data_IF_102964616842
#
_entry.id   IF_102964616842
#
_cell.length_a   1.000
_cell.length_b   1.000
_cell.length_c   1.000
_cell.angle_alpha   90.00
_cell.angle_beta   90.00
_cell.angle_gamma   90.00
#
_symmetry.space_group_name_H-M   'P 1'
#
loop_
_entity.id
_entity.type
_entity.pdbx_description
1 polymer ?
#
# COMPACT_ATOMS: atom_id res chain seq x y z
N UNK A 1 -37.70 -31.51 0.33
CA UNK A 1 -37.52 -30.85 1.91
C UNK A 1 -36.05 -31.23 2.69
N UNK A 2 -35.58 -32.63 2.34
CA UNK A 2 -34.42 -32.55 2.63
C UNK A 2 -33.29 -31.75 1.90
N UNK A 3 -33.21 -32.52 0.42
CA UNK A 3 -32.47 -32.03 -0.34
C UNK A 3 -32.50 -30.32 -0.61
N UNK A 4 -33.12 -29.49 -0.61
CA UNK A 4 -33.48 -27.70 0.07
C UNK A 4 -32.25 -27.72 1.44
N UNK A 5 -32.45 -28.14 2.67
CA UNK A 5 -31.61 -27.97 3.66
C UNK A 5 -30.19 -27.81 3.46
N UNK A 6 -30.12 -28.99 3.08
CA UNK A 6 -28.50 -29.45 2.35
C UNK A 6 -27.87 -28.80 1.19
N UNK A 7 -28.67 -28.28 0.06
CA UNK A 7 -27.63 -27.50 -0.95
C UNK A 7 -27.78 -26.06 -0.35
N UNK A 8 -28.72 -25.41 0.95
CA UNK A 8 -28.90 -24.57 1.47
C UNK A 8 -27.07 -24.25 2.27
N UNK A 9 -27.00 -25.63 3.24
CA UNK A 9 -26.00 -25.38 3.98
C UNK A 9 -24.84 -25.15 3.21
N UNK A 10 -24.56 -26.18 1.87
CA UNK A 10 -23.57 -26.17 1.05
C UNK A 10 -23.46 -24.78 0.65
N UNK A 11 -24.35 -23.64 0.46
CA UNK A 11 -23.73 -22.30 -0.24
C UNK A 11 -23.22 -21.79 1.11
N UNK A 12 -23.83 -21.87 1.92
CA UNK A 12 -23.62 -21.05 2.99
C UNK A 12 -22.09 -21.47 3.43
N UNK A 13 -21.73 -22.46 3.34
CA UNK A 13 -20.64 -23.14 3.81
C UNK A 13 -19.39 -22.48 2.51
N UNK A 14 -19.87 -22.45 1.66
CA UNK A 14 -18.66 -22.09 0.54
C UNK A 14 -18.56 -20.54 0.33
N UNK A 15 -19.87 -20.00 0.71
CA UNK A 15 -19.85 -18.39 1.10
C UNK A 15 -18.93 -17.62 2.94
N UNK A 16 -19.08 -19.16 3.46
CA UNK A 16 -17.94 -18.79 4.89
C UNK A 16 -16.77 -18.98 4.31
N UNK A 17 -16.55 -19.70 3.18
CA UNK A 17 -15.04 -20.19 3.10
C UNK A 17 -14.36 -19.22 2.13
N UNK A 18 -15.18 -19.09 1.40
CA UNK A 18 -14.65 -17.71 0.54
C UNK A 18 -14.55 -16.57 1.35
N UNK A 19 -15.16 -15.71 2.43
CA UNK A 19 -15.19 -14.99 3.16
C UNK A 19 -13.62 -15.23 3.76
N UNK A 20 -13.34 -16.55 4.33
CA UNK A 20 -12.12 -17.07 5.25
C UNK A 20 -11.05 -16.70 4.38
N UNK A 21 -10.83 -17.49 3.27
CA UNK A 21 -9.66 -17.48 1.81
C UNK A 21 -9.36 -15.88 1.35
N UNK A 22 -10.94 -15.24 1.23
CA UNK A 22 -10.22 -13.24 1.08
C UNK A 22 -9.71 -13.07 2.18
N UNK A 23 -10.25 -13.44 3.61
CA UNK A 23 -9.60 -12.67 4.68
C UNK A 23 -8.22 -13.13 5.03
N UNK A 24 -7.84 -14.55 4.56
CA UNK A 24 -6.23 -14.95 4.19
C UNK A 24 -5.53 -14.48 3.26
N UNK A 25 -5.90 -14.00 2.49
CA UNK A 25 -4.81 -13.80 1.34
C UNK A 25 -4.49 -12.08 1.42
N UNK A 26 -5.69 -11.41 2.45
CA UNK A 26 -5.45 -9.47 2.48
C UNK A 26 -4.40 -9.83 3.60
N UNK A 27 -4.15 -10.58 4.83
CA UNK A 27 -3.33 -10.94 5.52
C UNK A 27 -2.40 -11.42 4.99
N UNK A 28 -1.88 -12.16 4.19
CA UNK A 28 -1.29 -12.39 3.46
C UNK A 28 -0.17 -11.61 2.78
N UNK A 29 -1.09 -10.51 2.24
CA UNK A 29 -0.40 -9.51 1.36
C UNK A 29 -0.24 -8.40 2.45
N UNK A 30 -0.88 -7.83 3.08
CA UNK A 30 -0.13 -6.97 3.83
C UNK A 30 1.03 -7.51 4.63
N UNK A 31 1.11 -8.78 4.78
CA UNK A 31 2.47 -8.81 5.73
C UNK A 31 3.62 -8.77 4.36
N UNK A 32 3.46 -8.87 3.27
CA UNK A 32 4.31 -9.21 2.34
C UNK A 32 4.43 -7.26 2.03
N UNK A 33 3.63 -6.35 1.68
CA UNK A 33 3.74 -5.05 1.97
C UNK A 33 4.74 -4.80 2.75
N UNK A 34 4.12 -5.52 3.99
CA UNK A 34 4.83 -4.94 5.22
C UNK A 34 6.51 -4.87 5.45
N UNK A 35 6.81 -5.91 5.17
CA UNK A 35 8.02 -6.70 5.11
C UNK A 35 9.23 -6.18 3.86
N UNK A 36 8.43 -5.66 2.94
CA UNK A 36 8.68 -5.50 1.49
C UNK A 36 8.73 -3.37 1.93
N UNK A 37 7.90 -2.78 2.26
CA UNK A 37 8.21 -1.51 3.11
C UNK A 37 9.36 -1.81 3.48
N UNK A 38 9.80 -2.03 4.69
CA UNK A 38 11.07 -2.04 5.62
C UNK A 38 12.51 -2.31 4.74
N UNK A 39 12.42 -3.71 3.86
CA UNK A 39 13.71 -4.16 2.94
C UNK A 39 13.55 -2.79 1.85
N UNK A 40 12.28 -2.58 1.00
CA UNK A 40 12.85 -1.66 0.12
C UNK A 40 13.19 -0.33 0.76
N UNK A 41 12.55 0.66 2.05
CA UNK A 41 12.76 1.44 2.17
C UNK A 41 14.40 1.51 2.78
N UNK A 42 14.75 0.54 3.29
CA UNK A 42 16.31 0.02 3.40
C UNK A 42 17.26 0.48 2.29
N UNK A 43 16.51 -0.25 1.57
CA UNK A 43 17.42 -0.56 0.33
C UNK A 43 17.58 1.12 -0.25
N UNK A 44 16.59 1.69 -0.48
CA UNK A 44 16.41 2.94 -1.01
C UNK A 44 17.13 3.73 0.03
N UNK A 45 17.51 3.57 1.16
CA UNK A 45 18.30 4.94 1.69
C UNK A 45 19.67 4.14 1.54
N UNK A 46 19.93 3.25 1.26
CA UNK A 46 21.49 2.39 0.96
C UNK A 46 21.48 2.60 -0.05
N UNK A 47 20.92 2.90 -1.10
CA UNK A 47 21.34 3.10 -2.89
C UNK A 47 21.09 4.51 -2.76
N UNK A 48 21.02 5.28 -1.72
CA UNK A 48 20.47 6.90 -2.30
C UNK A 48 19.29 7.19 -3.29
N UNK A 49 18.64 6.16 -3.01
CA UNK A 49 17.30 6.03 -4.34
C UNK A 49 15.91 6.54 -3.77
N UNK A 50 15.71 7.57 -3.98
CA UNK A 50 14.33 8.67 -4.25
C UNK A 50 13.23 7.72 -4.57
N UNK A 51 13.50 6.87 -5.61
CA UNK A 51 12.13 6.16 -6.30
C UNK A 51 12.01 5.09 -5.40
N UNK A 52 12.96 4.69 -5.00
CA UNK A 52 12.82 3.22 -4.20
C UNK A 52 11.97 3.52 -3.15
N UNK A 53 12.56 4.63 -2.21
CA UNK A 53 12.00 5.52 -0.87
C UNK A 53 10.21 5.85 -1.11
N UNK A 54 10.06 6.29 -2.46
CA UNK A 54 8.88 6.67 -2.64
C UNK A 54 7.94 5.54 -2.89
N UNK A 55 8.63 4.68 -3.56
CA UNK A 55 8.04 3.14 -3.79
C UNK A 55 7.28 2.27 -2.65
N UNK A 56 8.73 2.28 -1.70
CA UNK A 56 8.56 1.13 -0.45
C UNK A 56 7.08 2.30 0.46
N UNK A 57 7.13 3.16 0.52
CA UNK A 57 5.80 4.37 1.13
C UNK A 57 4.44 3.98 0.64
N UNK A 58 4.73 3.49 -0.79
CA UNK A 58 2.96 3.24 -1.29
C UNK A 58 2.64 1.48 -0.40
N UNK A 59 3.98 0.94 -0.51
CA UNK A 59 3.64 -0.60 0.00
C UNK A 59 3.65 -0.28 1.68
N UNK A 60 4.44 0.63 2.28
CA UNK A 60 3.35 0.86 3.68
C UNK A 60 1.91 1.21 3.79
N UNK A 61 1.87 1.82 2.65
CA UNK A 61 0.43 2.69 2.50
C UNK A 61 -1.04 1.59 2.57
N UNK A 62 -0.39 0.53 1.32
CA UNK A 62 -1.42 -0.48 0.99
C UNK A 62 -1.63 -1.77 2.39
N UNK A 63 -0.55 -1.55 3.02
CA UNK A 63 -0.58 -2.46 4.22
C UNK A 63 -1.29 -1.94 5.28
N UNK A 64 -1.21 -0.60 5.65
CA UNK A 64 -1.89 0.45 6.29
C UNK A 64 -3.56 -0.49 5.94
N UNK A 65 -3.86 -0.05 4.53
CA UNK A 65 -5.33 0.05 4.27
C UNK A 65 -5.60 -1.50 4.79
N UNK A 66 -4.97 -2.27 4.65
CA UNK A 66 -5.60 -3.69 4.52
C UNK A 66 -5.39 -4.11 6.39
N UNK A 67 -4.84 -3.40 7.24
CA UNK A 67 -4.86 -3.31 8.69
C UNK A 67 -5.41 -3.03 9.03
N UNK A 68 -6.24 -1.74 8.38
CA UNK A 68 -7.71 -0.84 8.91
C UNK A 68 -8.50 -1.21 8.66
N UNK A 69 -8.92 -2.38 7.01
CA UNK A 69 -10.08 -3.11 6.93
C UNK A 69 -10.43 -3.82 7.56
N UNK A 70 -8.98 -5.08 7.91
CA UNK A 70 -9.37 -5.58 9.45
C UNK A 70 -9.70 -5.41 10.62
N UNK A 71 -9.45 -4.67 10.77
CA UNK A 71 -9.79 -4.03 12.37
C UNK A 71 -10.76 -3.19 12.96
N UNK A 72 -11.12 -2.42 11.30
CA UNK A 72 -12.00 -1.00 11.74
C UNK A 72 -13.68 -2.31 11.33
N UNK A 73 -13.82 -3.09 10.77
CA UNK A 73 -14.97 -3.72 10.55
C UNK A 73 -15.92 -4.12 11.90
N UNK A 74 -15.45 -4.00 12.80
CA UNK A 74 -16.13 -4.34 14.01
C UNK A 74 -15.92 -3.14 15.06
N UNK A 75 -15.62 -1.81 15.29
CA UNK A 75 -15.60 -0.73 16.06
C UNK A 75 -16.15 0.13 16.02
N UNK A 76 -16.99 0.66 14.38
CA UNK A 76 -17.84 2.01 14.20
C UNK A 76 -16.81 3.03 13.37
N UNK A 77 -17.94 3.96 12.97
CA UNK A 77 -17.21 4.96 12.15
C UNK A 77 -16.29 6.39 12.93
N UNK A 78 -15.94 6.20 14.18
CA UNK A 78 -15.02 7.01 14.90
C UNK A 78 -13.57 6.45 14.36
N UNK A 79 -13.67 4.95 14.92
CA UNK A 79 -12.39 4.34 14.87
C UNK A 79 -11.94 4.46 13.52
N UNK A 80 -12.88 3.97 12.37
CA UNK A 80 -12.70 3.86 11.48
C UNK A 80 -11.93 5.64 10.64
N UNK A 81 -12.44 6.65 10.83
CA UNK A 81 -12.08 7.92 10.56
C UNK A 81 -10.66 8.38 11.90
N UNK A 82 -10.54 7.97 12.59
CA UNK A 82 -9.05 7.89 13.60
C UNK A 82 -8.06 6.82 12.99
N UNK A 83 -8.20 5.90 12.16
CA UNK A 83 -7.56 4.98 12.09
C UNK A 83 -6.67 5.42 10.41
N UNK A 84 -8.31 5.95 9.33
CA UNK A 84 -7.83 7.36 8.29
C UNK A 84 -6.73 8.16 8.62
N UNK A 85 -7.18 9.07 9.54
CA UNK A 85 -6.15 9.71 9.99
C UNK A 85 -4.57 9.35 10.15
N UNK A 86 -4.70 8.60 11.03
CA UNK A 86 -3.44 8.28 11.45
C UNK A 86 -2.45 7.06 10.00
N UNK A 87 -3.40 6.98 9.50
CA UNK A 87 -2.59 6.32 7.97
C UNK A 87 -2.07 7.69 7.30
N UNK A 88 -2.83 8.66 6.88
CA UNK A 88 -2.92 10.03 6.21
C UNK A 88 -1.62 10.44 6.96
N UNK A 89 -1.27 10.66 8.40
CA UNK A 89 -0.39 11.42 8.77
C UNK A 89 0.88 10.65 8.77
N UNK A 90 1.16 8.89 8.82
CA UNK A 90 2.18 8.08 8.56
C UNK A 90 2.41 8.68 7.24
N UNK A 91 2.01 8.23 6.13
CA UNK A 91 2.19 8.68 4.50
C UNK A 91 3.08 10.04 4.83
N UNK A 92 2.26 11.03 5.15
CA UNK A 92 2.99 12.36 4.87
C UNK A 92 4.44 12.29 5.68
N UNK A 93 4.44 11.58 6.78
CA UNK A 93 5.94 11.96 7.72
C UNK A 93 6.90 11.00 6.41
N UNK A 94 6.57 9.90 6.29
CA UNK A 94 7.23 9.21 4.83
C UNK A 94 7.52 10.02 3.66
N UNK A 95 6.92 10.46 3.28
CA UNK A 95 6.76 11.58 2.08
C UNK A 95 7.53 12.37 2.44
N UNK A 96 6.98 13.35 3.50
CA UNK A 96 8.22 14.13 3.36
C UNK A 96 10.05 13.85 3.61
N UNK A 97 10.02 12.42 4.43
CA UNK A 97 11.59 12.19 4.44
C UNK A 97 11.74 12.18 2.64
N UNK A 98 11.12 11.70 2.23
CA UNK A 98 11.50 11.22 0.53
C UNK A 98 11.88 12.25 -0.07
N UNK A 99 10.90 13.54 0.32
CA UNK A 99 11.32 15.33 -0.27
C UNK A 99 12.23 15.48 0.08
N UNK A 100 13.23 15.67 1.24
CA UNK A 100 14.20 15.73 2.07
C UNK A 100 15.46 15.35 1.15
N UNK A 101 15.36 14.20 0.79
CA UNK A 101 16.15 13.34 -0.14
C UNK A 101 16.36 13.99 -1.63
N UNK A 102 15.14 13.70 -1.89
CA UNK A 102 14.64 14.50 -3.66
C UNK A 102 15.99 16.34 -3.49
N UNK A 103 15.38 17.02 -2.42
CA UNK A 103 15.89 18.07 -1.62
C UNK A 103 17.53 18.23 -1.99
N UNK A 104 18.32 17.04 -1.30
CA UNK A 104 19.20 16.79 -1.07
C UNK A 104 19.74 16.45 -2.04
N UNK A 105 19.59 15.48 -2.97
CA UNK A 105 20.08 15.11 -4.21
C UNK A 105 20.49 16.44 -5.71
N UNK A 106 19.17 17.08 -5.33
CA UNK A 106 19.13 18.48 -6.31
C UNK A 106 20.35 19.29 -5.59
N UNK A 107 20.36 19.39 -4.53
CA UNK A 107 21.45 20.22 -4.22
C UNK A 107 22.98 19.53 -4.33
N UNK A 108 23.31 18.46 -4.53
CA UNK A 108 24.42 18.12 -4.31
C UNK A 108 25.11 16.88 -5.83
N UNK A 109 23.58 16.56 -6.23
CA UNK A 109 23.55 16.18 -7.82
C UNK A 109 24.46 14.66 -7.77
N UNK A 110 24.32 13.89 -6.45
CA UNK A 110 25.25 12.56 -6.23
C UNK A 110 24.33 11.52 -6.95
N UNK A 111 24.13 10.57 -7.92
CA UNK A 111 23.73 9.60 -8.31
C UNK A 111 23.57 8.51 -7.79
N UNK A 112 21.92 7.60 -7.60
CA UNK A 112 22.19 6.88 -6.54
C UNK A 112 22.78 5.63 -7.48
N UNK A 113 22.97 4.48 -6.14
CA UNK A 113 23.55 3.67 -6.60
C UNK A 113 22.53 2.33 -7.84
N UNK A 114 22.59 2.36 -9.13
CA UNK A 114 21.87 1.94 -10.22
C UNK A 114 21.77 0.18 -9.64
N UNK A 115 22.79 -0.02 -9.69
CA UNK A 115 23.01 -1.72 -8.56
C UNK A 115 22.09 -1.90 -7.44
N UNK A 116 22.07 -1.50 -6.51
CA UNK A 116 21.12 -1.34 -5.61
C UNK A 116 19.83 -1.25 -6.07
N UNK A 117 19.81 -0.19 -6.72
CA UNK A 117 17.92 0.28 -7.01
C UNK A 117 18.07 -1.26 -8.14
N UNK A 118 18.27 -1.71 -8.89
CA UNK A 118 18.31 -2.94 -9.51
C UNK A 118 17.46 -4.28 -8.64
N UNK A 119 18.66 -4.12 -7.68
CA UNK A 119 18.50 -5.26 -6.81
C UNK A 119 16.96 -5.35 -5.75
N UNK A 120 17.16 -3.93 -5.43
CA UNK A 120 15.91 -4.01 -4.41
C UNK A 120 14.76 -3.64 -5.04
N UNK A 121 14.58 -3.48 -6.14
CA UNK A 121 13.76 -3.28 -7.38
C UNK A 121 12.82 -4.44 -7.86
N UNK A 122 13.57 -5.01 -8.18
CA UNK A 122 13.48 -6.20 -8.67
C UNK A 122 12.80 -7.31 -8.12
N UNK A 123 13.56 -7.39 -6.39
CA UNK A 123 12.89 -8.00 -5.12
C UNK A 123 11.18 -7.19 -5.20
N UNK A 124 11.11 -5.98 -5.00
CA UNK A 124 9.88 -5.20 -5.31
C UNK A 124 9.14 -5.89 -5.90
N UNK A 125 9.21 -5.57 -6.94
CA UNK A 125 8.33 -5.89 -8.59
C UNK A 125 8.20 -7.50 -8.58
N UNK A 126 8.75 -8.64 -8.05
CA UNK A 126 8.72 -10.05 -7.79
C UNK A 126 7.76 -10.14 -6.67
N UNK A 127 7.62 -9.65 -5.56
CA UNK A 127 6.87 -9.15 -4.55
C UNK A 127 5.03 -8.70 -4.75
N UNK A 128 5.29 -7.68 -5.36
CA UNK A 128 3.82 -7.09 -6.05
C UNK A 128 3.48 -8.05 -7.17
N UNK A 129 4.53 -9.10 -7.87
CA UNK A 129 3.44 -9.69 -8.84
C UNK A 129 3.01 -10.77 -8.18
N UNK A 130 3.76 -11.63 -6.91
CA UNK A 130 3.20 -12.23 -6.36
C UNK A 130 1.64 -11.60 -5.74
N UNK A 131 1.98 -10.51 -4.81
CA UNK A 131 0.66 -10.42 -4.51
C UNK A 131 -0.86 -10.14 -5.58
N UNK A 132 -0.62 -9.64 -6.78
CA UNK A 132 -0.85 -9.28 -7.76
C UNK A 132 -1.65 -10.78 -8.41
N UNK A 133 -1.19 -11.83 -8.26
CA UNK A 133 -1.67 -13.25 -8.24
C UNK A 133 -1.87 -14.13 -7.57
N UNK A 134 -1.96 -13.52 -5.72
CA UNK A 134 -3.21 -14.18 -4.73
C UNK A 134 -3.83 -13.06 -4.86
N UNK A 135 -4.08 -12.27 -5.15
CA UNK A 135 -5.69 -11.21 -5.57
C UNK A 135 -6.13 -11.81 -6.35
N UNK A 136 -5.84 -12.11 -7.88
CA UNK A 136 -6.13 -12.37 -9.31
C UNK A 136 -7.63 -13.18 -9.05
N UNK A 137 -7.35 -14.46 -8.42
CA UNK A 137 -8.51 -15.29 -8.12
C UNK A 137 -9.83 -14.66 -7.17
N UNK A 138 -9.63 -13.56 -6.67
CA UNK A 138 -10.94 -12.92 -5.90
C UNK A 138 -11.08 -11.17 -6.55
N UNK A 139 -10.63 -10.97 -7.37
CA UNK A 139 -10.99 -9.47 -8.15
C UNK A 139 -12.14 -9.77 -8.44
N UNK A 140 -13.30 -10.80 -8.86
CA UNK A 140 -14.90 -10.22 -8.91
C UNK A 140 -15.64 -11.04 -7.86
N UNK A 141 -15.06 -10.85 -6.77
CA UNK A 141 -15.79 -11.28 -5.28
C UNK A 141 -16.78 -9.98 -5.02
N UNK A 142 -16.12 -9.38 -4.76
CA UNK A 142 -16.68 -8.20 -4.38
C UNK A 142 -15.72 -6.83 -4.47
N UNK A 143 -16.40 -5.48 -4.19
CA UNK A 143 -15.75 -4.19 -4.74
C UNK A 143 -14.59 -4.01 -4.11
N UNK A 144 -14.20 -4.10 -3.06
CA UNK A 144 -13.08 -3.93 -1.77
C UNK A 144 -12.30 -5.10 -2.57
N UNK A 145 -12.15 -6.35 -2.66
CA UNK A 145 -11.36 -7.53 -3.47
C UNK A 145 -10.71 -6.97 -5.40
N UNK A 146 -12.26 -5.86 -5.69
CA UNK A 146 -11.54 -5.78 -6.79
C UNK A 146 -10.65 -4.09 -6.93
N UNK A 147 -11.06 -3.13 -6.33
CA UNK A 147 -10.49 -1.99 -6.03
C UNK A 147 -8.97 -2.49 -5.21
N UNK A 148 -8.58 -3.48 -3.90
CA UNK A 148 -7.22 -4.35 -4.07
C UNK A 148 -6.43 -4.69 -4.92
N UNK A 149 -7.15 -5.38 -6.08
CA UNK A 149 -6.19 -5.80 -6.71
C UNK A 149 -6.28 -5.00 -8.21
N UNK A 150 -6.61 -3.51 -7.95
CA UNK A 150 -6.62 -2.84 -8.72
C UNK A 150 -4.96 -1.89 -8.34
N UNK A 151 -4.97 -1.55 -7.16
CA UNK A 151 -4.60 -1.39 -7.01
C UNK A 151 -2.84 -1.99 -6.84
N UNK A 152 -2.98 -3.19 -6.24
CA UNK A 152 -1.91 -4.38 -6.68
C UNK A 152 -1.25 -4.02 -7.78
N UNK A 153 -1.74 -4.16 -9.11
CA UNK A 153 -1.73 -3.92 -10.30
C UNK A 153 -0.56 -2.31 -10.93
N UNK A 154 -1.46 -1.64 -10.29
CA UNK A 154 -0.86 0.38 -10.17
C UNK A 154 0.59 -0.29 -9.16
N UNK A 155 0.69 -0.40 -8.35
CA UNK A 155 2.18 -0.86 -7.71
C UNK A 155 2.93 -2.07 -8.46
N UNK A 156 2.82 -2.65 -9.34
CA UNK A 156 3.06 -3.51 -10.35
C UNK A 156 4.03 -2.06 -11.28
N UNK A 157 3.27 -0.93 -11.94
CA UNK A 157 3.40 -0.28 -12.62
C UNK A 157 4.57 0.84 -12.20
N UNK A 158 3.86 0.79 -10.90
CA UNK A 158 4.97 2.19 -10.54
C UNK A 158 6.36 0.84 -10.20
N UNK A 159 6.94 -0.17 -10.01
CA UNK A 159 7.94 -0.64 -9.55
C UNK A 159 8.74 -0.97 -10.80
N UNK A 160 8.06 -0.72 -12.08
CA UNK A 160 8.81 -0.60 -13.30
C UNK A 160 8.98 0.60 -13.63
N UNK A 161 8.53 1.46 -13.38
CA UNK A 161 8.82 3.07 -13.45
C UNK A 161 10.64 2.38 -12.53
N UNK A 162 10.31 2.43 -11.34
CA UNK A 162 11.62 2.36 -10.62
C UNK A 162 12.85 1.40 -11.36
N UNK A 163 12.25 0.70 -11.88
CA UNK A 163 13.24 -0.27 -12.78
C UNK A 163 14.21 0.29 -14.03
N UNK A 164 12.98 0.96 -14.48
CA UNK A 164 13.18 2.10 -15.89
C UNK A 164 14.54 3.36 -15.30
N UNK A 165 14.37 3.92 -14.11
CA UNK A 165 15.18 4.71 -13.71
C UNK A 165 16.22 4.19 -13.48
N UNK A 166 16.37 3.18 -12.70
CA UNK A 166 17.32 2.56 -12.59
C UNK A 166 18.37 1.87 -13.48
N UNK A 167 18.08 1.53 -14.82
CA UNK A 167 18.37 1.31 -15.80
C UNK A 167 18.97 2.97 -16.52
N UNK A 168 18.00 3.78 -16.11
CA UNK A 168 18.53 5.25 -16.61
C UNK A 168 19.76 5.59 -15.59
N UNK A 169 19.64 5.23 -15.03
CA UNK A 169 20.98 5.87 -13.91
C UNK A 169 21.65 5.11 -14.40
N UNK A 170 21.96 3.61 -14.52
CA UNK A 170 23.31 3.37 -15.06
C UNK A 170 24.01 3.22 -16.31
N UNK A 171 23.11 4.26 -17.04
CA UNK A 171 23.33 4.19 -18.94
C UNK A 171 23.77 5.94 -18.87
N UNK A 172 23.29 6.43 -17.87
CA UNK A 172 23.64 8.54 -17.89
C UNK A 172 25.01 8.39 -16.79
N UNK A 173 24.61 7.80 -15.98
CA UNK A 173 24.98 7.60 -14.42
C UNK A 173 24.90 9.23 -13.73
N UNK A 174 23.59 9.91 -14.16
CA UNK A 174 23.38 11.09 -13.31
C UNK A 174 22.02 10.77 -12.34
N UNK A 175 21.82 11.54 -11.62
CA UNK A 175 20.48 11.64 -10.63
C UNK A 175 19.29 11.97 -10.85
N UNK A 176 19.19 12.44 -12.00
CA UNK A 176 17.82 13.01 -12.80
C UNK A 176 16.89 11.91 -12.89
N UNK A 177 17.33 10.52 -13.36
CA UNK A 177 15.92 9.73 -13.88
C UNK A 177 15.27 9.06 -12.07
N UNK A 178 15.98 9.59 -11.33
CA UNK A 178 15.62 8.51 -10.40
C UNK A 178 14.90 9.81 -9.36
N UNK A 179 14.92 11.21 -9.32
CA UNK A 179 14.57 12.17 -9.08
C UNK A 179 13.15 12.08 -9.65
N UNK A 180 13.14 12.01 -10.56
CA UNK A 180 11.79 12.39 -11.69
C UNK A 180 11.07 11.18 -11.55
N UNK A 181 11.32 10.40 -11.22
CA UNK A 181 10.54 8.93 -10.85
C UNK A 181 9.92 9.48 -9.02
N UNK A 182 10.74 9.47 -8.85
CA UNK A 182 10.36 9.66 -6.97
C UNK A 182 9.39 10.83 -6.73
N UNK A 183 9.92 11.91 -7.67
CA UNK A 183 9.28 13.19 -7.58
C UNK A 183 7.27 12.64 -7.66
N UNK A 184 7.49 12.22 -8.69
CA UNK A 184 6.07 11.74 -9.64
C UNK A 184 5.29 11.02 -8.37
N UNK A 185 6.20 9.72 -8.29
CA UNK A 185 5.45 8.72 -7.17
C UNK A 185 4.93 9.51 -5.78
N UNK A 186 5.76 10.35 -5.00
CA UNK A 186 5.90 10.80 -3.68
C UNK A 186 4.83 12.18 -3.68
N UNK A 187 4.33 12.88 -4.92
CA UNK A 187 3.26 13.62 -5.05
C UNK A 187 2.06 13.26 -5.26
N UNK A 188 1.96 11.98 -6.22
CA UNK A 188 0.92 11.23 -5.79
C UNK A 188 0.31 10.34 -4.28
N UNK A 189 1.38 9.96 -3.70
CA UNK A 189 0.64 9.27 -2.50
C UNK A 189 0.78 11.06 -1.38
N UNK A 190 1.65 11.84 -1.43
CA UNK A 190 0.89 12.80 -0.53
C UNK A 190 -0.39 13.91 -1.00
N UNK A 191 -0.74 13.73 -2.27
CA UNK A 191 -2.03 13.98 -2.67
C UNK A 191 -3.25 12.76 -1.86
N UNK A 192 -2.82 11.94 -1.85
CA UNK A 192 -4.07 10.77 -1.91
C UNK A 192 -3.75 10.92 -0.29
N UNK A 193 -2.26 10.96 0.57
CA UNK A 193 -2.78 11.12 2.08
C UNK A 193 -3.68 12.58 2.64
N UNK A 194 -3.50 13.82 1.78
CA UNK A 194 -4.38 14.78 1.66
C UNK A 194 -5.32 14.67 1.85
N UNK A 195 -6.01 13.65 0.97
CA UNK A 195 -7.63 13.46 0.12
C UNK A 195 -7.56 12.63 1.27
N UNK A 196 -7.54 11.34 1.77
CA UNK A 196 -7.87 11.20 3.19
C UNK A 196 -8.09 11.51 4.19
N UNK A 197 -7.10 12.57 4.58
CA UNK A 197 -6.94 13.50 5.77
C UNK A 197 -8.17 14.44 5.65
N UNK A 198 -8.65 14.91 4.63
CA UNK A 198 -9.62 16.05 4.31
C UNK A 198 -11.20 15.23 4.49
N UNK A 199 -10.93 14.25 4.19
CA UNK A 199 -12.61 13.43 4.50
C UNK A 199 -12.65 13.00 5.92
N UNK A 200 -11.52 12.24 6.49
CA UNK A 200 -11.60 11.53 7.52
C UNK A 200 -11.44 12.42 8.65
N UNK A 201 -10.74 14.12 8.72
CA UNK A 201 -11.04 14.81 9.97
C UNK A 201 -12.33 15.29 10.10
N UNK A 202 -13.06 15.69 9.34
CA UNK A 202 -14.79 15.63 9.90
C UNK A 202 -15.36 14.74 10.06
N UNK A 203 -15.16 13.95 9.62
CA UNK A 203 -15.99 12.48 9.95
C UNK A 203 -15.79 12.12 11.05
N UNK A 204 -14.27 12.30 11.67
CA UNK A 204 -13.90 11.64 12.90
C UNK A 204 -14.44 12.68 14.19
N UNK A 205 -14.48 13.97 13.68
CA UNK A 205 -15.08 15.29 14.21
C UNK A 205 -16.45 15.17 14.80
N UNK A 206 -17.48 14.87 13.49
CA UNK A 206 -18.86 14.49 13.23
C UNK A 206 -19.60 13.09 14.21
N UNK A 207 -18.31 11.92 13.82
CA UNK A 207 -19.28 11.22 14.88
C UNK A 207 -19.38 11.01 16.29
N UNK A 208 -19.99 10.90 17.25
CA UNK A 208 -20.85 10.71 18.38
C UNK A 208 -20.26 9.43 18.69
N UNK A 209 -19.57 9.44 19.72
CA UNK A 209 -19.13 8.29 20.95
C UNK A 209 -20.30 7.69 20.81
N UNK A 210 -20.17 6.14 20.64
CA UNK A 210 -21.12 4.90 20.42
C UNK A 210 -20.87 5.10 22.01
N UNK A 211 -22.17 5.26 22.94
CA UNK A 211 -21.92 4.98 24.45
C UNK A 211 -21.80 2.78 24.31
N UNK A 212 -21.20 2.72 24.92
CA UNK A 212 -21.17 1.16 24.91
C UNK A 212 -22.56 0.52 25.48
N UNK A 213 -23.35 -0.22 24.44
CA UNK A 213 -24.40 -0.79 25.09
C UNK A 213 -24.46 -1.32 26.61
N UNK A 214 -25.05 -1.47 27.30
CA UNK A 214 -24.65 -1.97 28.61
C UNK A 214 -25.58 -3.27 28.50
N UNK A 215 -25.05 -4.49 28.78
CA UNK A 215 -25.06 -5.71 28.47
C UNK A 215 -26.65 -5.62 29.75
N UNK A 216 -27.98 -5.74 28.92
CA UNK A 216 -28.80 -6.19 29.80
C UNK A 216 -29.06 -7.65 29.19
#
# INVERSE_FOLDING_TARGET
>A
MADECCSRKGDTLAALAAKAGQRRVLIIVMAINLAMFLVEFGGGLAARSSALMADSVDMLGDALVYALSLYALHRGPRWEAGAAIAKGVIILGFGMVVLVEIADKLAHGIPPSSTLMLAFGSGALAANLLCLGLLWRFRGANVNMRSTFECSRNDVLSNIGVLVAAGLVAATSAAWPDIAVGTVVVLLFLRSAWRVLAEAIPAWRGARPQRPEALR
#
